data_IF_985462760416
#
_entry.id   IF_985462760416
#
_cell.length_a   1.000
_cell.length_b   1.000
_cell.length_c   1.000
_cell.angle_alpha   90.00
_cell.angle_beta   90.00
_cell.angle_gamma   90.00
#
_symmetry.space_group_name_H-M   'P 1'
#
loop_
_entity.id
_entity.type
_entity.pdbx_description
1 polymer ?
2 polymer ?
3 polymer ?
4 non-polymer ?
5 non-polymer ?
6 water ?
#
loop_
_entity_poly.entity_id
_entity_poly.type
_entity_poly.pdbx_seq_one_letter_code
_entity_poly.pdbx_strand_id
2 'polydeoxyribonucleotide' '(DT)(DC)(DA)(8OG)(DG)(DG)(DG)(DT)(DC)(DC)(DT)' ?
3 'polydeoxyribonucleotide' '(DA)(DG)(DG)(DA)(DC)(DC)(DC)' ?
#
# COMPACT_ATOMS: atom_id res chain seq x y z
N UNK A 27 -10.12 11.28 20.04
CA UNK A 27 -11.37 10.55 20.27
C UNK A 27 -11.30 9.12 19.75
N UNK A 28 -10.88 8.96 18.50
CA UNK A 28 -10.79 7.63 17.88
C UNK A 28 -9.50 6.94 18.26
N UNK A 29 -9.53 5.61 18.19
CA UNK A 29 -8.34 4.80 18.35
C UNK A 29 -8.11 3.98 17.08
N UNK A 30 -7.12 4.40 16.30
CA UNK A 30 -6.85 3.80 15.00
C UNK A 30 -5.52 3.06 15.05
N UNK A 31 -5.47 1.88 14.43
CA UNK A 31 -4.21 1.18 14.29
C UNK A 31 -3.80 1.06 12.82
N UNK A 32 -2.50 1.19 12.57
CA UNK A 32 -1.93 0.95 11.25
C UNK A 32 -0.98 -0.24 11.31
N UNK A 33 -1.24 -1.25 10.48
CA UNK A 33 -0.38 -2.44 10.46
C UNK A 33 0.42 -2.44 9.16
N UNK A 34 1.71 -2.72 9.27
CA UNK A 34 2.64 -2.57 8.16
C UNK A 34 3.62 -3.74 8.20
N UNK A 35 3.52 -4.64 7.22
CA UNK A 35 4.30 -5.88 7.24
C UNK A 35 5.77 -5.62 6.99
N UNK A 36 6.64 -6.40 7.62
CA UNK A 36 8.06 -6.26 7.38
C UNK A 36 8.69 -6.87 6.14
N UNK A 37 9.36 -6.03 5.33
CA UNK A 37 9.84 -6.31 3.99
C UNK A 37 8.95 -7.30 3.24
N UNK A 38 7.71 -6.90 2.99
CA UNK A 38 6.65 -7.83 2.59
C UNK A 38 7.02 -8.91 1.55
N UNK A 39 7.37 -8.51 0.33
CA UNK A 39 7.66 -9.50 -0.72
C UNK A 39 8.75 -10.47 -0.27
N UNK A 40 9.84 -9.91 0.25
CA UNK A 40 10.96 -10.71 0.71
C UNK A 40 10.52 -11.70 1.79
N UNK A 41 9.66 -11.24 2.70
CA UNK A 41 9.16 -12.11 3.76
C UNK A 41 8.41 -13.29 3.19
N UNK A 42 7.59 -13.03 2.17
CA UNK A 42 6.85 -14.11 1.51
C UNK A 42 7.82 -15.09 0.85
N UNK A 43 8.85 -14.58 0.17
CA UNK A 43 9.84 -15.44 -0.47
C UNK A 43 10.59 -16.27 0.55
N UNK A 44 10.98 -15.64 1.66
CA UNK A 44 11.72 -16.34 2.70
C UNK A 44 10.89 -17.47 3.30
N UNK A 45 9.57 -17.28 3.33
CA UNK A 45 8.67 -18.31 3.81
C UNK A 45 8.52 -19.46 2.79
N UNK A 46 8.42 -19.12 1.52
CA UNK A 46 8.27 -20.12 0.46
C UNK A 46 9.51 -20.99 0.33
N UNK A 47 10.66 -20.37 0.57
CA UNK A 47 11.95 -21.02 0.44
C UNK A 47 12.79 -20.74 1.67
N UNK A 48 12.38 -21.32 2.82
CA UNK A 48 13.04 -21.09 4.11
C UNK A 48 14.56 -21.25 4.06
N UNK A 49 15.09 -21.73 2.93
CA UNK A 49 16.53 -21.82 2.75
C UNK A 49 17.12 -20.44 2.50
N UNK A 50 16.27 -19.42 2.55
CA UNK A 50 16.68 -18.05 2.25
C UNK A 50 16.68 -17.14 3.47
N UNK A 51 16.00 -17.53 4.54
CA UNK A 51 15.83 -16.66 5.70
C UNK A 51 17.12 -16.45 6.48
N UNK A 52 18.21 -16.97 5.93
CA UNK A 52 19.51 -16.85 6.58
C UNK A 52 20.38 -15.86 5.82
N UNK A 53 20.01 -15.61 4.56
CA UNK A 53 20.85 -14.86 3.64
C UNK A 53 20.27 -13.49 3.31
N UNK A 54 21.13 -12.56 2.88
CA UNK A 54 20.62 -11.28 2.39
C UNK A 54 19.82 -11.54 1.12
N UNK A 55 18.56 -11.11 1.10
CA UNK A 55 17.66 -11.43 0.00
C UNK A 55 17.06 -10.18 -0.62
N UNK A 56 17.07 -10.13 -1.94
CA UNK A 56 16.44 -9.05 -2.68
C UNK A 56 15.38 -9.60 -3.63
N UNK A 57 14.27 -8.88 -3.77
CA UNK A 57 13.23 -9.24 -4.71
C UNK A 57 13.33 -8.36 -5.94
N UNK A 58 13.49 -8.98 -7.10
CA UNK A 58 13.81 -8.28 -8.32
C UNK A 58 12.62 -8.19 -9.28
N UNK A 59 12.44 -7.02 -9.88
CA UNK A 59 11.47 -6.83 -10.94
C UNK A 59 12.18 -6.09 -12.09
N UNK A 60 12.38 -6.81 -13.19
CA UNK A 60 13.23 -6.31 -14.28
C UNK A 60 14.59 -5.91 -13.70
N UNK A 61 14.91 -4.62 -13.75
CA UNK A 61 16.20 -4.12 -13.31
C UNK A 61 16.18 -3.52 -11.90
N UNK A 62 15.06 -3.67 -11.22
CA UNK A 62 14.89 -3.07 -9.89
C UNK A 62 14.88 -4.07 -8.75
N UNK A 63 15.52 -3.71 -7.65
CA UNK A 63 15.35 -4.46 -6.42
C UNK A 63 14.26 -3.76 -5.61
N UNK A 64 13.02 -4.17 -5.82
CA UNK A 64 11.90 -3.45 -5.26
C UNK A 64 11.95 -3.42 -3.74
N UNK A 65 12.39 -4.52 -3.14
CA UNK A 65 12.58 -4.58 -1.70
C UNK A 65 13.58 -5.69 -1.34
N UNK A 66 14.04 -5.67 -0.10
CA UNK A 66 15.00 -6.65 0.40
C UNK A 66 14.77 -6.90 1.88
N UNK A 67 15.20 -8.05 2.38
CA UNK A 67 15.07 -8.34 3.81
C UNK A 67 16.06 -7.53 4.64
N UNK A 68 15.94 -7.62 5.96
CA UNK A 68 16.74 -6.76 6.84
C UNK A 68 18.19 -7.18 6.94
N UNK A 69 18.47 -8.43 6.59
CA UNK A 69 19.86 -8.87 6.46
C UNK A 69 20.52 -8.09 5.34
N UNK A 70 19.77 -7.83 4.27
CA UNK A 70 20.29 -7.10 3.12
C UNK A 70 20.45 -5.61 3.38
N UNK A 71 19.53 -5.01 4.13
CA UNK A 71 19.60 -3.58 4.41
C UNK A 71 20.78 -3.28 5.32
N UNK A 72 21.14 -4.26 6.14
CA UNK A 72 22.33 -4.18 6.98
C UNK A 72 23.57 -3.95 6.12
N UNK A 73 23.58 -4.55 4.94
CA UNK A 73 24.75 -4.56 4.07
C UNK A 73 24.77 -3.42 3.05
N UNK A 74 23.82 -2.49 3.18
CA UNK A 74 23.78 -1.33 2.31
C UNK A 74 22.70 -1.34 1.25
N UNK A 75 21.95 -2.43 1.14
CA UNK A 75 20.91 -2.54 0.12
C UNK A 75 19.65 -1.75 0.52
N UNK A 76 19.16 -0.92 -0.39
CA UNK A 76 18.01 -0.06 -0.12
C UNK A 76 16.84 -0.39 -1.05
N UNK A 77 15.63 -0.06 -0.62
CA UNK A 77 14.43 -0.32 -1.42
C UNK A 77 14.52 0.37 -2.77
N UNK A 78 14.07 -0.32 -3.82
CA UNK A 78 13.99 0.26 -5.15
C UNK A 78 15.37 0.61 -5.74
N UNK A 79 16.42 -0.07 -5.31
CA UNK A 79 17.76 0.18 -5.85
C UNK A 79 17.97 -0.55 -7.17
N UNK A 80 18.83 0.00 -8.02
CA UNK A 80 19.23 -0.65 -9.26
C UNK A 80 19.98 -1.95 -8.94
N UNK A 81 19.72 -3.00 -9.71
CA UNK A 81 20.43 -4.27 -9.49
C UNK A 81 21.93 -4.08 -9.63
N UNK A 82 22.34 -3.10 -10.42
CA UNK A 82 23.74 -2.76 -10.56
C UNK A 82 24.29 -2.26 -9.23
N UNK A 83 23.63 -1.26 -8.65
CA UNK A 83 24.03 -0.71 -7.36
C UNK A 83 24.02 -1.79 -6.29
N UNK A 84 22.96 -2.60 -6.31
CA UNK A 84 22.79 -3.64 -5.29
C UNK A 84 23.82 -4.75 -5.43
N UNK A 85 24.13 -5.12 -6.67
CA UNK A 85 25.15 -6.14 -6.94
C UNK A 85 26.50 -5.70 -6.40
N UNK A 86 26.96 -4.55 -6.87
CA UNK A 86 28.23 -3.98 -6.45
C UNK A 86 28.32 -3.87 -4.93
N UNK A 87 27.30 -3.28 -4.33
CA UNK A 87 27.29 -3.02 -2.89
C UNK A 87 27.12 -4.29 -2.07
N UNK A 88 26.61 -5.34 -2.70
CA UNK A 88 26.37 -6.60 -1.99
C UNK A 88 26.37 -7.78 -2.97
N UNK A 89 27.57 -8.21 -3.40
CA UNK A 89 27.72 -9.30 -4.37
C UNK A 89 27.11 -10.62 -3.92
N UNK A 90 26.99 -10.85 -2.62
CA UNK A 90 26.40 -12.09 -2.11
C UNK A 90 24.89 -11.98 -1.94
N UNK A 91 24.31 -10.96 -2.55
CA UNK A 91 22.86 -10.74 -2.49
C UNK A 91 22.11 -11.75 -3.35
N UNK A 92 21.32 -12.60 -2.73
CA UNK A 92 20.47 -13.52 -3.47
C UNK A 92 19.26 -12.76 -4.05
N UNK A 93 19.03 -12.91 -5.34
CA UNK A 93 17.89 -12.28 -5.98
C UNK A 93 16.84 -13.31 -6.37
N UNK A 94 15.59 -13.04 -6.00
CA UNK A 94 14.46 -13.82 -6.49
C UNK A 94 13.56 -12.92 -7.32
N UNK A 95 12.89 -13.48 -8.32
CA UNK A 95 12.07 -12.67 -9.21
C UNK A 95 10.65 -12.46 -8.68
N UNK A 96 10.24 -11.20 -8.57
CA UNK A 96 8.93 -10.88 -8.02
C UNK A 96 8.01 -10.13 -8.96
N UNK A 97 8.13 -10.43 -10.26
CA UNK A 97 7.28 -9.81 -11.26
C UNK A 97 5.85 -10.35 -11.22
N UNK A 98 5.70 -11.64 -10.93
CA UNK A 98 4.39 -12.24 -10.71
C UNK A 98 3.96 -11.98 -9.27
N UNK A 99 2.90 -11.18 -9.11
CA UNK A 99 2.46 -10.77 -7.79
C UNK A 99 1.50 -11.76 -7.13
N UNK A 100 1.23 -12.87 -7.80
CA UNK A 100 0.18 -13.80 -7.37
C UNK A 100 0.28 -14.20 -5.89
N UNK A 101 1.46 -14.63 -5.45
CA UNK A 101 1.62 -15.08 -4.07
C UNK A 101 1.59 -13.93 -3.06
N UNK A 102 2.16 -12.78 -3.41
CA UNK A 102 2.09 -11.62 -2.52
C UNK A 102 0.63 -11.21 -2.34
N UNK A 103 -0.09 -11.17 -3.45
CA UNK A 103 -1.50 -10.80 -3.45
C UNK A 103 -2.32 -11.74 -2.56
N UNK A 104 -2.08 -13.04 -2.69
CA UNK A 104 -2.79 -14.01 -1.87
C UNK A 104 -2.49 -13.84 -0.38
N UNK A 105 -1.22 -13.69 -0.01
CA UNK A 105 -0.88 -13.47 1.41
C UNK A 105 -1.48 -12.15 1.88
N UNK A 106 -1.44 -11.15 1.01
CA UNK A 106 -1.98 -9.83 1.34
C UNK A 106 -3.42 -9.92 1.83
N UNK A 107 -4.26 -10.63 1.06
CA UNK A 107 -5.67 -10.79 1.47
C UNK A 107 -5.86 -11.66 2.72
N UNK A 108 -5.02 -12.69 2.89
CA UNK A 108 -5.08 -13.42 4.14
C UNK A 108 -4.83 -12.49 5.33
N UNK A 109 -3.95 -11.50 5.15
CA UNK A 109 -3.68 -10.57 6.26
C UNK A 109 -4.93 -9.75 6.57
N UNK A 110 -5.52 -9.11 5.56
CA UNK A 110 -6.64 -8.26 5.90
C UNK A 110 -7.85 -9.05 6.36
N UNK A 111 -8.01 -10.27 5.84
CA UNK A 111 -9.13 -11.11 6.28
C UNK A 111 -8.95 -11.44 7.74
N UNK A 112 -7.71 -11.72 8.14
CA UNK A 112 -7.43 -11.97 9.56
C UNK A 112 -7.76 -10.72 10.41
N UNK A 113 -7.35 -9.55 9.93
CA UNK A 113 -7.63 -8.32 10.68
C UNK A 113 -9.14 -8.07 10.76
N UNK A 114 -9.87 -8.37 9.69
CA UNK A 114 -11.32 -8.17 9.67
C UNK A 114 -12.07 -8.95 10.76
N UNK A 115 -11.41 -9.97 11.30
CA UNK A 115 -12.00 -10.78 12.34
C UNK A 115 -12.07 -9.99 13.64
N UNK A 116 -11.10 -9.11 13.82
CA UNK A 116 -11.06 -8.20 14.97
C UNK A 116 -12.11 -7.11 14.81
N UNK A 117 -12.13 -6.46 13.65
CA UNK A 117 -13.16 -5.48 13.36
C UNK A 117 -13.38 -5.48 11.86
N UNK A 118 -14.65 -5.48 11.44
CA UNK A 118 -15.01 -5.70 10.04
C UNK A 118 -14.56 -4.57 9.10
N UNK A 119 -14.36 -3.37 9.64
CA UNK A 119 -13.97 -2.23 8.81
C UNK A 119 -12.45 -2.09 8.76
N UNK A 120 -11.85 -2.70 7.74
CA UNK A 120 -10.42 -2.67 7.57
C UNK A 120 -10.14 -2.02 6.24
N UNK A 121 -9.21 -1.06 6.22
CA UNK A 121 -8.86 -0.35 5.00
C UNK A 121 -7.46 -0.74 4.54
N UNK A 122 -7.35 -1.23 3.31
CA UNK A 122 -6.06 -1.65 2.77
C UNK A 122 -5.36 -0.46 2.17
N UNK A 123 -4.04 -0.44 2.25
CA UNK A 123 -3.27 0.53 1.52
C UNK A 123 -2.14 -0.22 0.85
N UNK A 124 -2.22 -0.42 -0.45
CA UNK A 124 -1.29 -1.29 -1.13
C UNK A 124 -1.43 -2.72 -0.63
N UNK A 125 -0.42 -3.54 -0.88
CA UNK A 125 -0.52 -4.95 -0.56
C UNK A 125 -0.16 -5.30 0.88
N UNK A 126 0.56 -4.42 1.57
CA UNK A 126 1.07 -4.83 2.87
C UNK A 126 0.71 -3.93 4.06
N UNK A 127 -0.21 -2.99 3.86
CA UNK A 127 -0.63 -2.12 4.97
C UNK A 127 -2.15 -2.15 5.15
N UNK A 128 -2.60 -2.07 6.40
CA UNK A 128 -4.01 -2.01 6.73
C UNK A 128 -4.29 -1.03 7.88
N UNK A 129 -5.37 -0.26 7.78
CA UNK A 129 -5.90 0.50 8.93
C UNK A 129 -7.10 -0.20 9.51
N UNK A 130 -7.22 -0.18 10.83
CA UNK A 130 -8.39 -0.69 11.52
C UNK A 130 -8.84 0.32 12.57
N UNK A 131 -10.13 0.64 12.59
CA UNK A 131 -10.65 1.55 13.60
C UNK A 131 -11.04 0.73 14.84
N UNK A 132 -10.22 0.84 15.87
CA UNK A 132 -10.38 0.02 17.07
C UNK A 132 -11.30 0.62 18.12
N UNK A 133 -11.89 1.79 17.86
CA UNK A 133 -12.48 2.53 18.99
C UNK A 133 -13.72 1.86 19.60
N UNK A 134 -14.53 1.22 18.77
CA UNK A 134 -15.67 0.47 19.29
C UNK A 134 -15.18 -0.69 20.14
N UNK A 135 -14.12 -1.35 19.67
CA UNK A 135 -13.55 -2.49 20.37
C UNK A 135 -12.90 -2.06 21.69
N UNK A 136 -12.18 -0.95 21.65
CA UNK A 136 -11.59 -0.41 22.87
C UNK A 136 -12.66 -0.10 23.90
N UNK A 137 -13.70 0.60 23.46
CA UNK A 137 -14.83 0.96 24.30
C UNK A 137 -15.42 -0.27 24.98
N UNK A 138 -15.56 -1.34 24.22
CA UNK A 138 -16.17 -2.57 24.69
C UNK A 138 -15.33 -3.16 25.82
N UNK A 139 -14.02 -3.20 25.60
CA UNK A 139 -13.11 -3.77 26.59
C UNK A 139 -13.11 -2.98 27.90
N UNK A 140 -13.24 -1.66 27.82
CA UNK A 140 -13.25 -0.82 29.03
C UNK A 140 -14.52 -1.02 29.83
N UNK A 141 -15.66 -1.06 29.14
CA UNK A 141 -16.94 -1.27 29.81
C UNK A 141 -16.96 -2.56 30.62
N UNK A 142 -16.05 -3.46 30.31
CA UNK A 142 -15.99 -4.76 30.95
C UNK A 142 -14.98 -4.79 32.09
N UNK A 143 -14.01 -3.88 32.03
CA UNK A 143 -13.00 -3.79 33.08
C UNK A 143 -13.63 -3.46 34.43
N UNK A 144 -12.97 -3.88 35.50
CA UNK A 144 -13.44 -3.56 36.85
C UNK A 144 -12.59 -2.43 37.40
N UNK A 145 -12.99 -1.91 38.56
CA UNK A 145 -12.24 -0.82 39.19
C UNK A 145 -10.79 -1.19 39.46
N UNK A 146 -10.59 -2.29 40.17
CA UNK A 146 -9.27 -2.67 40.66
C UNK A 146 -8.30 -3.09 39.56
N UNK A 147 -8.77 -3.18 38.31
CA UNK A 147 -7.94 -3.63 37.21
C UNK A 147 -7.68 -2.55 36.16
N UNK A 148 -8.19 -1.35 36.40
CA UNK A 148 -7.90 -0.20 35.57
C UNK A 148 -6.57 0.38 36.02
N UNK A 149 -5.99 -0.24 37.03
CA UNK A 149 -4.85 0.31 37.78
C UNK A 149 -3.50 0.42 37.06
N UNK A 150 -2.88 -0.62 36.48
CA UNK A 150 -3.30 -2.01 36.22
C UNK A 150 -3.37 -2.25 34.71
N UNK A 151 -3.80 -1.21 33.99
CA UNK A 151 -3.76 -1.22 32.53
C UNK A 151 -2.35 -0.85 32.09
N UNK A 152 -1.82 -1.60 31.12
CA UNK A 152 -0.43 -1.43 30.70
C UNK A 152 -0.27 -1.27 29.19
N UNK A 153 0.89 -0.75 28.77
CA UNK A 153 1.20 -0.64 27.36
C UNK A 153 1.80 -1.93 26.80
N UNK A 154 1.51 -2.21 25.55
CA UNK A 154 2.25 -3.21 24.80
C UNK A 154 3.10 -2.51 23.75
N UNK A 155 4.41 -2.69 23.84
CA UNK A 155 5.31 -2.11 22.86
C UNK A 155 5.83 -0.75 23.29
N UNK A 156 6.34 0.01 22.33
CA UNK A 156 6.95 1.31 22.61
C UNK A 156 5.92 2.42 22.75
N UNK A 157 6.21 3.38 23.62
CA UNK A 157 5.45 4.63 23.71
C UNK A 157 6.27 5.68 22.99
N UNK A 158 5.69 6.29 21.96
CA UNK A 158 6.44 7.24 21.16
C UNK A 158 7.05 8.34 22.04
N UNK A 159 8.31 8.68 21.75
CA UNK A 159 9.04 9.73 22.44
C UNK A 159 9.18 9.46 23.93
N UNK A 160 9.07 8.19 24.32
CA UNK A 160 9.17 7.82 25.74
C UNK A 160 8.27 8.67 26.63
N UNK A 161 7.18 9.18 26.08
CA UNK A 161 6.29 10.04 26.86
C UNK A 161 5.66 9.28 28.02
N UNK A 162 5.61 9.90 29.18
CA UNK A 162 5.08 9.20 30.35
C UNK A 162 3.56 9.08 30.28
N UNK A 163 3.06 7.97 30.80
CA UNK A 163 1.64 7.64 30.76
C UNK A 163 0.91 8.14 31.99
N UNK A 164 -0.26 8.74 31.78
CA UNK A 164 -1.10 9.14 32.90
C UNK A 164 -2.35 8.28 32.88
N UNK A 165 -2.42 7.33 33.82
CA UNK A 165 -3.51 6.34 33.84
C UNK A 165 -4.86 6.96 34.18
N UNK A 166 -4.85 8.24 34.59
CA UNK A 166 -6.07 8.93 34.92
C UNK A 166 -6.62 9.66 33.70
N UNK A 167 -5.79 9.72 32.66
CA UNK A 167 -6.20 10.38 31.43
C UNK A 167 -6.91 9.34 30.56
N UNK A 168 -8.23 9.47 30.38
CA UNK A 168 -8.99 8.47 29.64
C UNK A 168 -8.50 8.27 28.19
N UNK A 169 -7.90 9.31 27.62
CA UNK A 169 -7.32 9.19 26.28
C UNK A 169 -6.10 8.28 26.28
N UNK A 170 -5.29 8.39 27.33
CA UNK A 170 -4.12 7.52 27.46
C UNK A 170 -4.60 6.09 27.65
N UNK A 171 -5.64 5.91 28.47
CA UNK A 171 -6.12 4.56 28.76
C UNK A 171 -6.64 3.87 27.50
N UNK A 172 -7.34 4.63 26.66
CA UNK A 172 -7.93 4.09 25.44
C UNK A 172 -6.86 3.72 24.44
N UNK A 173 -5.84 4.56 24.33
CA UNK A 173 -4.73 4.29 23.44
C UNK A 173 -3.90 3.08 23.90
N UNK A 174 -3.80 2.90 25.23
CA UNK A 174 -3.10 1.74 25.78
C UNK A 174 -3.82 0.45 25.44
N UNK A 175 -5.15 0.44 25.56
CA UNK A 175 -5.92 -0.74 25.20
C UNK A 175 -5.75 -1.01 23.71
N UNK A 176 -5.71 0.07 22.93
CA UNK A 176 -5.41 -0.01 21.51
C UNK A 176 -4.13 -0.78 21.28
N UNK A 177 -3.07 -0.41 21.99
CA UNK A 177 -1.79 -1.07 21.84
C UNK A 177 -1.90 -2.55 22.16
N UNK A 178 -2.73 -2.89 23.15
CA UNK A 178 -2.91 -4.30 23.53
C UNK A 178 -3.57 -5.09 22.40
N UNK A 179 -4.61 -4.51 21.80
CA UNK A 179 -5.28 -5.14 20.68
C UNK A 179 -4.31 -5.29 19.52
N UNK A 180 -3.55 -4.22 19.27
CA UNK A 180 -2.56 -4.23 18.19
C UNK A 180 -1.57 -5.37 18.34
N UNK A 181 -1.19 -5.65 19.58
CA UNK A 181 -0.25 -6.73 19.83
C UNK A 181 -0.90 -8.11 19.62
N UNK A 182 -2.18 -8.22 19.97
CA UNK A 182 -2.97 -9.42 19.70
C UNK A 182 -3.05 -9.67 18.19
N UNK A 183 -3.19 -8.58 17.44
CA UNK A 183 -3.20 -8.63 16.00
C UNK A 183 -1.88 -9.14 15.46
N UNK A 184 -0.77 -8.58 15.93
CA UNK A 184 0.53 -8.97 15.40
C UNK A 184 0.85 -10.41 15.78
N UNK A 185 0.36 -10.83 16.94
CA UNK A 185 0.55 -12.18 17.44
C UNK A 185 -0.23 -13.20 16.61
N UNK A 186 -1.48 -12.88 16.28
CA UNK A 186 -2.30 -13.74 15.44
C UNK A 186 -1.68 -13.87 14.06
N UNK A 187 -1.20 -12.75 13.53
CA UNK A 187 -0.62 -12.72 12.21
C UNK A 187 0.60 -13.63 12.16
N UNK A 188 1.36 -13.65 13.24
CA UNK A 188 2.54 -14.49 13.27
C UNK A 188 2.14 -15.96 13.45
N UNK A 189 1.25 -16.20 14.39
CA UNK A 189 0.83 -17.54 14.73
C UNK A 189 0.09 -18.24 13.59
N UNK A 190 -0.74 -17.47 12.87
CA UNK A 190 -1.61 -18.06 11.86
C UNK A 190 -1.09 -17.94 10.44
N UNK A 191 -0.24 -16.95 10.18
CA UNK A 191 0.26 -16.74 8.83
C UNK A 191 1.76 -16.75 8.75
N UNK A 192 2.43 -16.77 9.90
CA UNK A 192 3.89 -16.75 9.91
C UNK A 192 4.49 -15.40 9.56
N UNK A 193 3.65 -14.36 9.58
CA UNK A 193 4.05 -13.05 9.11
C UNK A 193 4.34 -12.10 10.26
N UNK A 194 5.39 -11.32 10.09
CA UNK A 194 5.86 -10.40 11.10
C UNK A 194 5.64 -9.00 10.54
N UNK A 195 5.41 -8.02 11.41
CA UNK A 195 5.11 -6.66 10.98
C UNK A 195 5.04 -5.64 12.10
N UNK A 196 4.94 -4.37 11.74
CA UNK A 196 4.83 -3.30 12.71
C UNK A 196 3.40 -2.80 12.86
N UNK A 197 3.11 -2.22 14.02
CA UNK A 197 1.84 -1.57 14.29
C UNK A 197 2.09 -0.17 14.85
N UNK A 198 1.23 0.78 14.48
CA UNK A 198 1.25 2.09 15.09
C UNK A 198 -0.16 2.39 15.58
N UNK A 199 -0.30 2.85 16.81
CA UNK A 199 -1.61 3.18 17.35
C UNK A 199 -1.66 4.68 17.67
N UNK A 200 -2.69 5.34 17.16
CA UNK A 200 -2.87 6.78 17.39
C UNK A 200 -4.33 7.19 17.18
N UNK A 201 -4.59 8.49 17.20
CA UNK A 201 -5.97 8.97 17.19
C UNK A 201 -6.54 9.18 15.79
N UNK A 202 -5.68 9.12 14.76
CA UNK A 202 -6.16 9.16 13.39
C UNK A 202 -5.23 8.38 12.45
N UNK A 203 -5.66 8.20 11.21
CA UNK A 203 -4.93 7.37 10.24
C UNK A 203 -3.55 7.92 9.91
N UNK A 204 -3.48 9.23 9.67
CA UNK A 204 -2.21 9.91 9.39
C UNK A 204 -1.18 9.55 10.44
N UNK A 205 -1.56 9.78 11.70
CA UNK A 205 -0.65 9.62 12.83
C UNK A 205 -0.34 8.15 13.13
N UNK A 206 -1.32 7.26 12.96
CA UNK A 206 -1.06 5.85 13.15
C UNK A 206 0.00 5.40 12.15
N UNK A 207 -0.13 5.88 10.92
CA UNK A 207 0.79 5.50 9.86
C UNK A 207 2.18 6.09 10.05
N UNK A 208 2.26 7.32 10.54
CA UNK A 208 3.56 7.92 10.80
C UNK A 208 4.24 7.24 11.97
N UNK A 209 3.46 6.83 12.97
CA UNK A 209 4.09 6.27 14.17
C UNK A 209 4.45 4.78 14.08
N UNK A 210 3.81 4.06 13.16
CA UNK A 210 4.02 2.61 13.07
C UNK A 210 5.43 2.26 12.62
N UNK A 211 6.05 3.14 11.84
CA UNK A 211 7.43 2.93 11.42
C UNK A 211 8.54 3.46 12.33
N UNK A 212 8.19 3.96 13.51
CA UNK A 212 9.23 4.56 14.38
C UNK A 212 10.20 3.51 14.90
N UNK A 213 9.69 2.34 15.29
CA UNK A 213 10.56 1.23 15.66
C UNK A 213 10.32 0.08 14.69
N UNK A 214 11.35 -0.29 13.95
CA UNK A 214 11.29 -1.37 12.96
C UNK A 214 12.54 -2.21 13.07
N UNK A 215 12.47 -3.49 12.66
CA UNK A 215 11.25 -4.16 12.18
C UNK A 215 10.52 -4.88 13.32
N UNK A 216 9.36 -5.43 13.00
CA UNK A 216 8.63 -6.29 13.95
C UNK A 216 8.47 -5.71 15.37
N UNK A 217 8.00 -4.47 15.46
CA UNK A 217 7.76 -3.81 16.74
C UNK A 217 6.53 -2.93 16.60
N UNK A 218 6.07 -2.34 17.70
CA UNK A 218 4.92 -1.44 17.61
C UNK A 218 5.09 -0.27 18.53
N UNK A 219 4.48 0.84 18.16
CA UNK A 219 4.50 2.00 19.04
C UNK A 219 3.19 2.76 19.07
N UNK A 220 2.90 3.35 20.23
CA UNK A 220 1.66 4.06 20.45
C UNK A 220 1.95 5.54 20.64
N UNK A 221 1.10 6.38 20.05
CA UNK A 221 1.26 7.84 20.10
C UNK A 221 0.27 8.49 21.07
N UNK A 222 0.77 9.04 22.17
CA UNK A 222 -0.07 9.80 23.09
C UNK A 222 -0.23 11.20 22.53
N UNK A 223 -1.37 11.86 22.79
CA UNK A 223 -1.72 13.11 22.12
C UNK A 223 -0.69 14.25 22.30
N UNK A 224 -0.09 14.38 23.47
CA UNK A 224 0.85 15.50 23.67
C UNK A 224 2.15 15.35 22.89
N UNK A 225 2.36 14.20 22.28
CA UNK A 225 3.56 13.99 21.47
C UNK A 225 3.30 14.13 19.97
N UNK A 226 2.07 14.51 19.62
CA UNK A 226 1.69 14.68 18.23
C UNK A 226 2.60 15.66 17.46
N UNK A 227 2.88 16.81 18.05
CA UNK A 227 3.71 17.81 17.35
C UNK A 227 5.14 17.32 17.17
N UNK A 228 5.67 16.63 18.16
CA UNK A 228 7.01 16.09 18.07
C UNK A 228 7.07 15.12 16.89
N UNK A 229 6.05 14.29 16.74
CA UNK A 229 6.01 13.34 15.63
C UNK A 229 6.02 14.04 14.28
N UNK A 230 5.13 15.01 14.08
CA UNK A 230 5.07 15.67 12.79
C UNK A 230 6.33 16.49 12.48
N UNK A 231 6.90 17.11 13.51
CA UNK A 231 8.10 17.91 13.29
C UNK A 231 9.35 17.06 13.17
N UNK A 232 9.26 15.78 13.54
CA UNK A 232 10.37 14.84 13.34
C UNK A 232 10.63 14.58 11.85
N UNK A 233 9.68 14.92 10.99
CA UNK A 233 9.84 14.69 9.55
C UNK A 233 10.78 15.72 8.95
N UNK A 234 11.57 15.31 7.96
CA UNK A 234 12.58 16.19 7.38
C UNK A 234 12.23 16.68 5.98
N UNK A 235 11.27 16.03 5.35
CA UNK A 235 10.85 16.41 4.00
C UNK A 235 9.34 16.42 3.93
N UNK A 236 8.79 17.40 3.24
CA UNK A 236 7.35 17.54 3.20
C UNK A 236 6.71 16.36 2.45
N UNK A 237 7.48 15.68 1.61
CA UNK A 237 7.00 14.47 0.92
C UNK A 237 6.73 13.32 1.88
N UNK A 238 7.30 13.36 3.08
CA UNK A 238 7.11 12.25 4.02
C UNK A 238 5.68 12.17 4.56
N UNK A 239 4.91 13.23 4.35
CA UNK A 239 3.52 13.26 4.76
C UNK A 239 2.70 12.50 3.71
N UNK A 240 2.07 11.40 4.12
CA UNK A 240 1.15 10.65 3.24
C UNK A 240 0.10 11.59 2.69
N UNK A 241 0.09 11.78 1.37
CA UNK A 241 -0.89 12.64 0.72
C UNK A 241 -0.18 13.74 -0.05
N UNK A 242 1.08 13.95 0.31
CA UNK A 242 1.89 14.91 -0.41
C UNK A 242 2.93 14.15 -1.26
N UNK A 243 2.72 14.12 -2.56
CA UNK A 243 3.55 13.34 -3.46
C UNK A 243 4.51 14.16 -4.30
N UNK A 244 5.08 13.54 -5.33
CA UNK A 244 6.12 14.16 -6.14
C UNK A 244 5.70 15.50 -6.73
N UNK A 245 4.54 15.52 -7.38
CA UNK A 245 4.07 16.74 -8.03
C UNK A 245 3.79 17.85 -6.99
N UNK A 246 3.07 17.48 -5.95
CA UNK A 246 2.65 18.45 -4.94
C UNK A 246 3.88 19.01 -4.22
N UNK A 247 4.83 18.14 -3.89
CA UNK A 247 6.03 18.56 -3.18
C UNK A 247 6.92 19.43 -4.05
N UNK A 248 6.94 19.13 -5.35
CA UNK A 248 7.72 19.93 -6.29
C UNK A 248 7.14 21.34 -6.36
N UNK A 249 5.81 21.44 -6.36
CA UNK A 249 5.15 22.74 -6.38
C UNK A 249 5.46 23.51 -5.11
N UNK A 250 5.42 22.82 -3.97
CA UNK A 250 5.69 23.47 -2.67
C UNK A 250 7.13 23.94 -2.57
N UNK A 251 8.06 23.16 -3.11
CA UNK A 251 9.45 23.55 -3.16
C UNK A 251 9.59 24.84 -3.95
N UNK A 252 8.77 24.99 -4.97
CA UNK A 252 8.75 26.19 -5.79
C UNK A 252 8.30 27.40 -4.98
N UNK A 253 7.49 27.15 -3.95
CA UNK A 253 6.91 28.23 -3.18
C UNK A 253 7.75 28.57 -1.94
N UNK A 254 8.91 27.94 -1.81
CA UNK A 254 9.78 28.17 -0.67
C UNK A 254 9.40 27.30 0.52
N UNK A 255 8.51 26.35 0.31
CA UNK A 255 8.01 25.51 1.39
C UNK A 255 8.75 24.17 1.46
N UNK A 256 9.49 23.95 2.53
CA UNK A 256 10.33 22.77 2.63
C UNK A 256 10.13 21.94 3.88
N UNK A 257 9.86 22.60 5.01
CA UNK A 257 9.64 21.89 6.26
C UNK A 257 8.14 21.68 6.49
N UNK A 258 7.79 20.77 7.38
CA UNK A 258 6.42 20.73 7.86
C UNK A 258 6.02 22.14 8.29
N UNK A 259 6.80 22.75 9.18
CA UNK A 259 6.46 24.09 9.68
C UNK A 259 6.28 25.14 8.59
N UNK A 260 7.12 25.13 7.56
CA UNK A 260 6.87 26.03 6.41
C UNK A 260 5.46 25.85 5.89
N UNK A 261 5.00 24.60 5.79
CA UNK A 261 3.65 24.35 5.28
C UNK A 261 2.59 24.78 6.29
N UNK A 262 2.82 24.46 7.56
CA UNK A 262 1.90 24.86 8.61
C UNK A 262 1.70 26.37 8.59
N UNK A 263 2.77 27.07 8.23
CA UNK A 263 2.87 28.52 8.36
C UNK A 263 2.47 29.30 7.11
N UNK A 264 2.44 28.62 5.97
CA UNK A 264 2.23 29.33 4.72
C UNK A 264 0.82 29.93 4.64
N UNK A 265 0.70 31.05 3.93
CA UNK A 265 -0.59 31.71 3.75
C UNK A 265 -1.59 30.76 3.11
N UNK A 266 -2.69 30.49 3.83
CA UNK A 266 -3.74 29.62 3.28
C UNK A 266 -4.28 30.19 1.97
N UNK A 267 -4.42 31.51 1.91
CA UNK A 267 -4.90 32.17 0.70
C UNK A 267 -4.06 31.80 -0.51
N UNK A 268 -2.76 32.06 -0.41
CA UNK A 268 -1.85 31.78 -1.53
C UNK A 268 -1.78 30.29 -1.86
N UNK A 269 -1.77 29.45 -0.82
CA UNK A 269 -1.73 28.01 -1.02
C UNK A 269 -2.93 27.57 -1.85
N UNK A 270 -4.12 28.00 -1.43
CA UNK A 270 -5.36 27.68 -2.13
C UNK A 270 -5.28 28.07 -3.61
N UNK A 271 -4.80 29.29 -3.87
CA UNK A 271 -4.69 29.80 -5.22
C UNK A 271 -3.43 29.37 -5.96
N UNK A 272 -2.97 28.16 -5.66
CA UNK A 272 -1.81 27.59 -6.33
C UNK A 272 -1.99 26.08 -6.44
N UNK A 273 -2.80 25.52 -5.54
CA UNK A 273 -3.04 24.08 -5.52
C UNK A 273 -4.54 23.80 -5.47
N UNK A 274 -5.34 24.85 -5.39
CA UNK A 274 -6.78 24.72 -5.33
C UNK A 274 -7.26 24.47 -3.91
N UNK A 275 -8.52 24.81 -3.65
CA UNK A 275 -9.07 24.74 -2.31
C UNK A 275 -8.97 23.34 -1.69
N UNK A 276 -9.32 22.33 -2.47
CA UNK A 276 -9.36 20.96 -1.96
C UNK A 276 -8.02 20.46 -1.45
N UNK A 277 -6.99 20.60 -2.29
CA UNK A 277 -5.66 20.13 -1.93
C UNK A 277 -5.08 20.97 -0.80
N UNK A 278 -5.13 22.29 -0.99
CA UNK A 278 -4.58 23.22 -0.01
C UNK A 278 -5.10 22.96 1.41
N UNK A 279 -6.41 22.91 1.58
CA UNK A 279 -6.97 22.72 2.91
C UNK A 279 -6.63 21.35 3.49
N UNK A 280 -6.58 20.35 2.62
CA UNK A 280 -6.26 18.99 3.06
C UNK A 280 -4.80 18.83 3.50
N UNK A 281 -3.87 19.20 2.62
CA UNK A 281 -2.47 19.05 2.99
C UNK A 281 -2.06 19.98 4.12
N UNK A 282 -2.70 21.14 4.22
CA UNK A 282 -2.35 22.06 5.30
C UNK A 282 -2.81 21.47 6.63
N UNK A 283 -4.00 20.87 6.62
CA UNK A 283 -4.47 20.13 7.79
C UNK A 283 -3.50 19.02 8.12
N UNK A 284 -3.13 18.25 7.11
CA UNK A 284 -2.17 17.17 7.29
C UNK A 284 -0.87 17.66 7.96
N UNK A 285 -0.43 18.88 7.63
CA UNK A 285 0.83 19.37 8.20
C UNK A 285 0.74 19.66 9.71
N UNK A 286 -0.49 19.82 10.22
CA UNK A 286 -0.69 19.96 11.66
C UNK A 286 -0.95 18.62 12.36
N UNK A 287 -0.98 17.53 11.58
CA UNK A 287 -1.27 16.22 12.17
C UNK A 287 -2.77 15.93 12.26
N UNK A 288 -3.57 16.70 11.54
CA UNK A 288 -5.03 16.54 11.56
C UNK A 288 -5.49 15.76 10.34
N UNK A 289 -6.37 14.81 10.56
CA UNK A 289 -6.86 13.92 9.52
C UNK A 289 -8.17 13.29 9.98
N UNK A 290 -9.29 13.85 9.55
CA UNK A 290 -10.58 13.34 9.98
C UNK A 290 -11.15 12.23 9.07
N UNK A 291 -10.38 11.77 8.09
CA UNK A 291 -10.91 10.75 7.17
C UNK A 291 -11.19 9.47 7.93
N UNK A 292 -12.35 8.87 7.67
CA UNK A 292 -12.72 7.61 8.32
C UNK A 292 -11.92 6.44 7.74
N UNK A 293 -11.71 5.42 8.55
CA UNK A 293 -11.23 4.14 8.04
C UNK A 293 -12.37 3.53 7.22
N UNK A 294 -12.09 3.24 5.95
CA UNK A 294 -13.09 2.69 5.03
C UNK A 294 -12.92 1.19 4.80
N UNK A 295 -14.04 0.47 4.71
CA UNK A 295 -14.01 -0.95 4.39
C UNK A 295 -13.61 -1.14 2.91
N UNK A 296 -12.39 -1.62 2.69
CA UNK A 296 -11.93 -1.83 1.31
C UNK A 296 -12.74 -2.92 0.61
N UNK A 297 -12.92 -4.05 1.29
CA UNK A 297 -13.66 -5.17 0.73
C UNK A 297 -12.91 -5.82 -0.43
N UNK A 298 -13.67 -6.42 -1.38
CA UNK A 298 -13.05 -7.04 -2.56
C UNK A 298 -12.48 -5.94 -3.45
N UNK A 299 -11.45 -6.25 -4.25
CA UNK A 299 -10.88 -5.25 -5.16
C UNK A 299 -11.91 -4.77 -6.18
N UNK A 300 -11.72 -3.56 -6.68
CA UNK A 300 -12.65 -2.99 -7.65
C UNK A 300 -12.08 -3.06 -9.05
N UNK A 301 -10.86 -3.59 -9.17
CA UNK A 301 -10.24 -3.77 -10.47
C UNK A 301 -9.15 -4.83 -10.42
N UNK A 302 -8.97 -5.52 -11.54
CA UNK A 302 -7.90 -6.49 -11.71
C UNK A 302 -7.10 -6.05 -12.92
N UNK A 303 -5.80 -5.84 -12.75
CA UNK A 303 -4.96 -5.52 -13.89
C UNK A 303 -3.71 -6.38 -13.91
N UNK A 304 -3.10 -6.49 -15.09
CA UNK A 304 -1.80 -7.11 -15.26
C UNK A 304 -1.01 -6.26 -16.24
N UNK A 305 0.28 -6.05 -15.96
CA UNK A 305 1.13 -5.35 -16.90
C UNK A 305 2.42 -6.09 -17.21
N UNK A 306 3.02 -5.72 -18.33
CA UNK A 306 4.40 -6.10 -18.62
C UNK A 306 5.08 -4.89 -19.21
N UNK A 307 6.31 -4.63 -18.78
CA UNK A 307 7.10 -3.58 -19.39
C UNK A 307 8.29 -4.19 -20.12
N UNK A 308 8.79 -3.46 -21.12
CA UNK A 308 9.85 -3.97 -21.98
C UNK A 308 10.56 -2.81 -22.64
N UNK A 309 11.76 -3.08 -23.16
CA UNK A 309 12.51 -2.06 -23.88
C UNK A 309 11.75 -1.63 -25.13
N UNK A 310 11.22 -2.59 -25.87
CA UNK A 310 10.52 -2.28 -27.10
C UNK A 310 9.49 -3.30 -27.57
N UNK A 311 8.31 -2.80 -27.96
CA UNK A 311 7.37 -3.53 -28.78
C UNK A 311 6.98 -2.65 -29.94
N UNK A 312 7.27 -3.10 -31.16
CA UNK A 312 7.16 -2.23 -32.33
C UNK A 312 6.29 -2.81 -33.45
N UNK A 313 5.61 -3.91 -33.17
CA UNK A 313 4.72 -4.51 -34.16
C UNK A 313 3.41 -4.94 -33.52
N UNK A 314 2.35 -4.95 -34.32
CA UNK A 314 1.03 -5.34 -33.86
C UNK A 314 0.99 -6.83 -33.53
N UNK A 315 1.78 -7.61 -34.26
CA UNK A 315 1.85 -9.04 -34.03
C UNK A 315 2.38 -9.34 -32.63
N UNK A 316 3.37 -8.56 -32.20
CA UNK A 316 3.88 -8.68 -30.83
C UNK A 316 2.79 -8.25 -29.86
N UNK A 317 2.29 -7.04 -30.05
CA UNK A 317 1.27 -6.48 -29.17
C UNK A 317 0.19 -7.49 -28.86
N UNK A 318 -0.36 -8.12 -29.90
CA UNK A 318 -1.44 -9.08 -29.73
C UNK A 318 -1.02 -10.27 -28.85
N UNK A 319 0.18 -10.79 -29.10
CA UNK A 319 0.71 -11.89 -28.29
C UNK A 319 0.90 -11.46 -26.83
N UNK A 320 1.51 -10.30 -26.64
CA UNK A 320 1.66 -9.71 -25.31
C UNK A 320 0.32 -9.67 -24.61
N UNK A 321 -0.65 -9.07 -25.29
CA UNK A 321 -1.99 -8.87 -24.73
C UNK A 321 -2.70 -10.20 -24.43
N UNK A 322 -2.53 -11.19 -25.30
CA UNK A 322 -3.14 -12.49 -25.06
C UNK A 322 -2.57 -13.11 -23.80
N UNK A 323 -1.30 -12.85 -23.56
CA UNK A 323 -0.61 -13.33 -22.36
C UNK A 323 -1.24 -12.71 -21.12
N UNK A 324 -1.38 -11.39 -21.15
CA UNK A 324 -1.93 -10.65 -20.01
C UNK A 324 -3.36 -11.08 -19.77
N UNK A 325 -4.13 -11.14 -20.83
CA UNK A 325 -5.54 -11.54 -20.76
C UNK A 325 -5.69 -12.94 -20.17
N UNK A 326 -4.82 -13.86 -20.55
CA UNK A 326 -4.87 -15.22 -20.02
C UNK A 326 -4.82 -15.22 -18.50
N UNK A 327 -3.82 -14.56 -17.94
CA UNK A 327 -3.68 -14.45 -16.49
C UNK A 327 -4.93 -13.86 -15.85
N UNK A 328 -5.38 -12.72 -16.36
CA UNK A 328 -6.54 -12.05 -15.80
C UNK A 328 -7.76 -12.95 -15.74
N UNK A 329 -8.01 -13.68 -16.82
CA UNK A 329 -9.16 -14.57 -16.88
C UNK A 329 -9.10 -15.62 -15.78
N UNK A 330 -7.90 -16.09 -15.48
CA UNK A 330 -7.69 -16.97 -14.33
C UNK A 330 -8.13 -16.33 -13.02
N UNK A 331 -7.81 -15.05 -12.86
CA UNK A 331 -8.11 -14.32 -11.63
C UNK A 331 -9.59 -13.96 -11.50
N UNK A 332 -10.18 -13.44 -12.57
CA UNK A 332 -11.61 -13.23 -12.63
C UNK A 332 -12.35 -14.51 -12.26
N UNK A 333 -11.83 -15.63 -12.77
CA UNK A 333 -12.41 -16.94 -12.51
C UNK A 333 -12.62 -17.19 -11.02
N UNK A 334 -11.53 -17.10 -10.26
CA UNK A 334 -11.57 -17.38 -8.82
C UNK A 334 -12.50 -16.42 -8.08
N UNK A 335 -12.52 -15.16 -8.52
CA UNK A 335 -13.20 -14.10 -7.79
C UNK A 335 -14.69 -14.37 -7.57
N UNK A 336 -15.40 -14.69 -8.65
CA UNK A 336 -16.82 -14.95 -8.55
C UNK A 336 -17.65 -13.85 -9.21
N UNK A 337 -17.23 -12.60 -9.01
CA UNK A 337 -17.89 -11.46 -9.65
C UNK A 337 -17.46 -11.36 -11.09
N UNK A 338 -18.23 -10.62 -11.89
CA UNK A 338 -17.93 -10.45 -13.30
C UNK A 338 -17.70 -8.99 -13.64
N UNK A 339 -16.64 -8.70 -14.41
CA UNK A 339 -16.31 -7.33 -14.82
C UNK A 339 -17.23 -6.87 -15.94
N UNK A 340 -17.51 -5.56 -15.99
CA UNK A 340 -18.39 -5.02 -17.02
C UNK A 340 -17.69 -4.04 -17.96
N UNK A 341 -16.42 -3.72 -17.68
CA UNK A 341 -15.63 -3.00 -18.66
C UNK A 341 -14.17 -3.48 -18.69
N UNK A 342 -13.51 -3.27 -19.82
CA UNK A 342 -12.11 -3.64 -20.01
C UNK A 342 -11.35 -2.40 -20.40
N UNK A 343 -10.09 -2.34 -19.99
CA UNK A 343 -9.27 -1.21 -20.34
C UNK A 343 -7.92 -1.72 -20.83
N UNK A 344 -7.39 -1.03 -21.82
CA UNK A 344 -6.07 -1.32 -22.34
C UNK A 344 -5.23 -0.08 -22.10
N UNK A 345 -4.05 -0.29 -21.52
CA UNK A 345 -3.15 0.82 -21.22
C UNK A 345 -1.84 0.62 -21.96
N UNK A 346 -1.29 1.70 -22.51
CA UNK A 346 0.04 1.66 -23.12
C UNK A 346 0.94 2.76 -22.57
N UNK A 347 2.21 2.68 -22.92
CA UNK A 347 3.17 3.76 -22.65
C UNK A 347 4.09 3.87 -23.86
N UNK A 348 4.05 5.01 -24.53
CA UNK A 348 4.89 5.20 -25.72
C UNK A 348 6.30 5.58 -25.30
N UNK A 349 7.26 5.28 -26.16
CA UNK A 349 8.67 5.55 -25.86
C UNK A 349 8.94 7.04 -25.74
N UNK A 350 9.58 7.43 -24.64
CA UNK A 350 9.92 8.82 -24.38
C UNK A 350 8.68 9.72 -24.40
N UNK A 356 3.31 10.38 -20.22
CA UNK A 356 2.72 9.39 -19.34
C UNK A 356 2.03 8.27 -20.11
N UNK A 357 1.07 7.64 -19.46
CA UNK A 357 0.34 6.53 -20.07
C UNK A 357 -0.93 6.99 -20.79
N UNK A 358 -1.37 6.19 -21.75
CA UNK A 358 -2.65 6.43 -22.42
C UNK A 358 -3.50 5.17 -22.36
N UNK A 359 -4.82 5.36 -22.22
CA UNK A 359 -5.72 4.23 -22.08
C UNK A 359 -6.96 4.37 -22.96
N UNK A 360 -7.59 3.23 -23.20
CA UNK A 360 -8.87 3.17 -23.88
C UNK A 360 -9.67 2.06 -23.22
N UNK A 361 -10.91 2.35 -22.87
CA UNK A 361 -11.78 1.34 -22.30
C UNK A 361 -13.07 1.23 -23.11
N UNK A 362 -13.85 0.19 -22.80
CA UNK A 362 -15.17 0.02 -23.39
C UNK A 362 -15.90 -1.04 -22.57
N UNK A 363 -17.24 -1.05 -22.65
CA UNK A 363 -17.96 -2.09 -21.92
C UNK A 363 -17.76 -3.46 -22.57
N UNK A 364 -17.88 -4.50 -21.77
CA UNK A 364 -17.79 -5.87 -22.24
C UNK A 364 -19.17 -6.35 -22.66
N UNK A 365 -19.32 -6.77 -23.93
CA UNK A 365 -20.62 -7.24 -24.43
C UNK A 365 -21.32 -8.16 -23.45
N UNK A 366 -22.64 -8.01 -23.32
CA UNK A 366 -23.42 -8.81 -22.38
C UNK A 366 -23.18 -10.30 -22.54
N UNK A 367 -23.15 -10.78 -23.79
CA UNK A 367 -22.97 -12.21 -24.05
C UNK A 367 -21.58 -12.71 -23.66
N UNK A 368 -20.58 -11.85 -23.79
CA UNK A 368 -19.22 -12.22 -23.39
C UNK A 368 -19.14 -12.44 -21.89
N UNK A 369 -19.85 -11.60 -21.13
CA UNK A 369 -19.81 -11.63 -19.66
C UNK A 369 -20.17 -12.99 -19.07
N UNK A 370 -20.85 -13.82 -19.86
CA UNK A 370 -21.08 -15.20 -19.46
C UNK A 370 -20.01 -16.09 -20.09
N UNK A 371 -19.03 -16.49 -19.28
CA UNK A 371 -17.83 -17.14 -19.81
C UNK A 371 -17.46 -18.49 -19.16
N UNK A 372 -17.14 -18.46 -17.87
CA UNK A 372 -16.58 -19.61 -17.17
C UNK A 372 -17.20 -20.93 -17.61
N UNK A 376 -15.23 -22.54 -19.30
CA UNK A 376 -15.89 -23.65 -19.97
C UNK A 376 -16.12 -23.37 -21.45
N UNK A 377 -16.26 -22.11 -21.80
CA UNK A 377 -16.41 -21.70 -23.19
C UNK A 377 -15.07 -21.16 -23.71
N UNK A 378 -15.13 -20.37 -24.78
CA UNK A 378 -13.92 -19.77 -25.34
C UNK A 378 -14.02 -18.26 -25.37
N UNK A 379 -13.67 -17.62 -24.25
CA UNK A 379 -13.81 -16.18 -24.12
C UNK A 379 -12.59 -15.43 -24.66
N UNK A 380 -11.50 -16.17 -24.86
CA UNK A 380 -10.27 -15.56 -25.34
C UNK A 380 -10.43 -14.75 -26.60
N UNK A 381 -10.75 -15.42 -27.71
CA UNK A 381 -10.74 -14.79 -29.03
C UNK A 381 -11.56 -13.49 -29.15
N UNK A 382 -12.76 -13.44 -28.54
CA UNK A 382 -13.54 -12.20 -28.62
C UNK A 382 -13.00 -11.09 -27.71
N UNK A 383 -12.42 -11.45 -26.58
CA UNK A 383 -11.84 -10.44 -25.70
C UNK A 383 -10.61 -9.83 -26.35
N UNK A 384 -9.79 -10.65 -27.01
CA UNK A 384 -8.60 -10.15 -27.70
C UNK A 384 -9.00 -9.29 -28.90
N UNK A 385 -10.14 -9.62 -29.51
CA UNK A 385 -10.66 -8.84 -30.62
C UNK A 385 -11.02 -7.43 -30.17
N UNK A 386 -11.73 -7.36 -29.04
CA UNK A 386 -12.10 -6.08 -28.45
C UNK A 386 -10.86 -5.28 -28.07
N UNK A 387 -9.91 -5.93 -27.41
CA UNK A 387 -8.70 -5.25 -26.96
C UNK A 387 -7.84 -4.74 -28.11
N UNK A 388 -7.81 -5.48 -29.22
CA UNK A 388 -7.04 -5.06 -30.38
C UNK A 388 -7.67 -3.86 -31.09
N UNK A 389 -8.99 -3.80 -31.11
CA UNK A 389 -9.68 -2.62 -31.58
C UNK A 389 -9.29 -1.41 -30.73
N UNK A 390 -9.26 -1.61 -29.40
CA UNK A 390 -8.82 -0.55 -28.49
C UNK A 390 -7.39 -0.14 -28.79
N UNK A 391 -6.53 -1.14 -28.99
CA UNK A 391 -5.13 -0.91 -29.29
C UNK A 391 -4.95 -0.02 -30.52
N UNK A 392 -5.56 -0.43 -31.64
CA UNK A 392 -5.41 0.30 -32.90
C UNK A 392 -6.07 1.68 -32.82
N UNK A 393 -6.99 1.84 -31.89
CA UNK A 393 -7.66 3.13 -31.72
C UNK A 393 -6.70 4.21 -31.20
N UNK A 394 -5.67 3.79 -30.48
CA UNK A 394 -4.72 4.73 -29.91
C UNK A 394 -3.31 4.52 -30.45
N UNK A 395 -3.13 3.49 -31.26
CA UNK A 395 -1.85 3.26 -31.93
C UNK A 395 -2.04 3.16 -33.43
N UNK A 396 -1.48 4.12 -34.16
CA UNK A 396 -1.49 4.08 -35.62
C UNK A 396 -0.56 2.99 -36.10
N UNK A 397 -1.13 1.86 -36.52
CA UNK A 397 -0.36 0.69 -36.89
C UNK A 397 0.31 0.81 -38.26
N UNK A 398 -0.17 1.74 -39.07
CA UNK A 398 0.44 1.99 -40.38
C UNK A 398 1.69 2.84 -40.25
N UNK A 399 1.82 3.51 -39.10
CA UNK A 399 3.00 4.32 -38.81
C UNK A 399 3.76 3.74 -37.62
N UNK A 400 5.06 3.43 -37.82
CA UNK A 400 5.93 2.80 -36.83
C UNK A 400 5.71 3.36 -35.42
N UNK A 401 5.65 2.47 -34.43
CA UNK A 401 5.46 2.89 -33.05
C UNK A 401 6.44 2.20 -32.12
N UNK A 402 6.55 2.72 -30.89
CA UNK A 402 7.49 2.20 -29.92
C UNK A 402 6.86 2.19 -28.54
N UNK A 403 6.10 1.14 -28.24
CA UNK A 403 5.51 0.99 -26.91
C UNK A 403 6.57 0.46 -25.96
N UNK A 404 6.36 0.69 -24.68
CA UNK A 404 7.35 0.30 -23.69
C UNK A 404 6.63 -0.31 -22.50
N UNK A 405 5.31 -0.41 -22.63
CA UNK A 405 4.46 -1.05 -21.63
C UNK A 405 3.09 -1.41 -22.20
N UNK A 406 2.59 -2.59 -21.81
CA UNK A 406 1.24 -2.98 -22.13
C UNK A 406 0.52 -3.45 -20.88
N UNK A 407 -0.74 -3.08 -20.74
CA UNK A 407 -1.49 -3.42 -19.56
C UNK A 407 -2.96 -3.64 -19.88
N UNK A 408 -3.55 -4.64 -19.27
CA UNK A 408 -4.97 -4.90 -19.41
C UNK A 408 -5.64 -4.81 -18.05
N UNK A 409 -6.78 -4.14 -17.99
CA UNK A 409 -7.50 -3.93 -16.74
C UNK A 409 -8.96 -4.30 -16.86
N UNK A 410 -9.40 -5.17 -15.95
CA UNK A 410 -10.83 -5.43 -15.77
C UNK A 410 -11.35 -4.58 -14.62
N UNK A 411 -12.45 -3.88 -14.84
CA UNK A 411 -13.08 -3.11 -13.77
C UNK A 411 -14.61 -3.12 -13.89
N UNK A 412 -15.26 -2.23 -13.16
CA UNK A 412 -16.72 -2.22 -13.08
C UNK A 412 -17.24 -3.61 -12.76
N UNK A 413 -16.74 -4.18 -11.66
CA UNK A 413 -17.12 -5.51 -11.23
C UNK A 413 -18.51 -5.51 -10.61
N UNK A 414 -19.27 -6.56 -10.92
CA UNK A 414 -20.61 -6.74 -10.37
C UNK A 414 -20.82 -8.20 -9.99
X LIG D 1 4.06 11.46 0.59
X LIG E 1 6.00 -2.90 5.01
X LIG F 1 6.69 -0.95 1.81
X LIG F 1 6.83 0.51 1.48
X LIG F 1 5.69 -1.16 2.91
X LIG F 1 8.12 -1.56 2.23
X LIG F 1 8.35 -3.08 2.69
X LIG F 1 7.13 -3.70 3.30
X LIG F 1 8.84 -3.89 1.51
X LIG F 1 9.54 -2.99 3.76
X LIG F 1 9.38 -2.27 5.20
X LIG F 1 9.88 -3.21 6.25
X LIG F 1 7.95 -1.91 5.47
X LIG F 1 10.23 -1.03 5.18
X LIG F 1 6.26 -1.77 0.49
X LIG F 1 5.39 -2.89 0.58
X LIG F 1 5.58 -3.77 -0.65
X LIG F 1 5.06 -3.12 -1.81
X LIG F 1 7.05 -4.04 -0.91
X LIG F 1 7.39 -5.37 -0.49
X LIG F 1 7.24 -3.87 -2.40
X LIG F 1 5.94 -3.30 -2.92
X LIG F 1 6.21 -2.03 -3.60
X LIG F 1 6.32 -1.99 -5.01
X LIG F 1 6.18 -3.05 -5.65
X LIG F 1 6.57 -0.85 -5.68
X LIG F 1 6.73 0.29 -5.01
X LIG F 1 6.97 1.35 -5.62
X LIG F 1 6.62 0.29 -3.54
X LIG F 1 6.80 1.58 -2.78
X LIG F 1 6.36 -0.90 -2.89
#
# INVERSE_FOLDING_TARGET
MELADVGAAASSQGVHDQVLPTPNASSRVIVHVDLDCFYAQVEMISNPELKDKPLGVQQKYLVVTCNYEARKLGVKKLMNVRDAKEKCPQLVLVNGEDLTRYREMSYKVTELLEEFSPVVERLGFDENFVDLTEMVEKRLQQLQSDELSAVTVSGHVYNNQSINLLDVLHIRLLVGSQIAAEMREAMYNQLGLTGCAGVASNKLLAKLVSGVFKPNQQTVLLPESCQHLIHSLNHIKEIPGIGYKTAKCLEALGINSVRDLQTFSPKILEKELGISVAQRIQKLSFGEDNSPVILSGPPQSFSEEDSFKKCSSEVEAKNKIEELLASLLNRVCQDGRKPHTVRLIIRRYSSEKHYGRESRQCPIPSHVIQKLGTGNYDVMTPMVDILMKLFRNMVNVKMPFHLTLLSVCFCNLKALNTAK
MG MG
MG MG
TTP PA O1A O2A O3A PB O1B O2B O3B PG O1G O2G O3G O5' C5' C4' O4' C3' O3' C2' C1' N1 C2 O2 N3 C4 O4 C5 C5M C6
#
